data_IF_528755533807
#
_entry.id   IF_528755533807
#
_cell.length_a   1.000
_cell.length_b   1.000
_cell.length_c   1.000
_cell.angle_alpha   90.00
_cell.angle_beta   90.00
_cell.angle_gamma   90.00
#
_symmetry.space_group_name_H-M   'P 1'
#
loop_
_entity.id
_entity.type
_entity.pdbx_description
1 polymer ?
#
# COMPACT_ATOMS: atom_id res chain seq x y z
N UNK A 1 -0.21 -23.85 -38.09
CA UNK A 1 -1.08 -23.37 -37.01
C UNK A 1 0.04 -23.73 -35.42
N UNK A 2 -0.73 -23.28 -34.33
CA UNK A 2 -1.07 -21.87 -33.99
C UNK A 2 0.10 -21.49 -33.43
N UNK A 3 0.19 -20.12 -32.95
CA UNK A 3 0.69 -19.03 -31.78
C UNK A 3 0.92 -17.50 -32.17
N UNK A 4 -0.61 -17.21 -32.48
CA UNK A 4 -0.66 -15.57 -32.66
C UNK A 4 -1.33 -15.06 -31.30
N UNK A 5 -1.18 -15.57 -30.34
CA UNK A 5 -1.61 -15.03 -28.81
C UNK A 5 -0.54 -14.28 -27.77
N UNK A 6 0.43 -14.57 -28.05
CA UNK A 6 1.45 -14.28 -27.64
C UNK A 6 1.70 -12.25 -27.02
N UNK A 7 1.49 -11.73 -28.30
CA UNK A 7 1.94 -10.52 -28.18
C UNK A 7 0.93 -9.47 -27.90
N UNK A 8 -0.13 -9.75 -27.99
CA UNK A 8 -1.06 -8.75 -27.29
C UNK A 8 -1.12 -8.33 -25.78
N UNK A 9 -0.64 -9.10 -25.31
CA UNK A 9 -0.68 -8.94 -23.85
C UNK A 9 0.67 -8.00 -23.35
N UNK A 10 1.21 -7.95 -23.84
CA UNK A 10 2.59 -7.36 -23.84
C UNK A 10 2.60 -5.98 -23.90
N UNK A 11 1.53 -5.36 -24.58
CA UNK A 11 0.82 -4.00 -25.08
C UNK A 11 0.35 -3.45 -24.84
N UNK A 12 -0.48 -3.90 -23.77
CA UNK A 12 -1.92 -3.84 -23.24
C UNK A 12 -1.11 -3.80 -22.02
N UNK A 13 -0.38 -3.88 -21.46
CA UNK A 13 0.22 -3.56 -19.89
C UNK A 13 1.18 -2.17 -20.00
N UNK A 14 1.83 -2.05 -21.08
CA UNK A 14 2.43 -0.87 -21.05
C UNK A 14 1.75 0.51 -21.56
N UNK A 15 0.34 0.31 -21.71
CA UNK A 15 -0.44 1.73 -22.31
C UNK A 15 -1.08 1.89 -21.04
N UNK A 16 -1.54 0.55 -20.17
CA UNK A 16 -1.84 1.21 -18.64
C UNK A 16 -0.77 2.29 -17.72
N UNK A 17 0.40 1.78 -17.96
CA UNK A 17 1.10 2.29 -17.05
C UNK A 17 0.96 3.89 -17.53
N UNK A 18 1.06 4.17 -18.92
CA UNK A 18 1.27 5.47 -19.47
C UNK A 18 0.48 6.67 -19.03
N UNK A 19 -0.78 5.86 -18.87
CA UNK A 19 -2.21 6.67 -18.62
C UNK A 19 -2.23 7.39 -17.34
N UNK A 20 -1.43 6.19 -16.56
CA UNK A 20 -1.66 6.24 -14.73
C UNK A 20 -0.83 8.02 -14.03
N UNK A 21 0.31 8.10 -15.68
CA UNK A 21 0.95 9.40 -14.36
C UNK A 21 0.30 10.65 -14.77
N UNK A 22 -0.37 10.87 -15.17
CA UNK A 22 -1.01 12.11 -15.29
C UNK A 22 -2.23 12.57 -14.43
N UNK A 23 -2.59 11.17 -13.17
CA UNK A 23 -4.08 11.67 -12.44
C UNK A 23 -3.21 11.29 -10.86
N UNK A 24 -2.19 12.12 -10.64
CA UNK A 24 -1.00 11.52 -9.59
C UNK A 24 -1.25 12.47 -8.18
N UNK A 25 -2.16 13.27 -8.13
CA UNK A 25 -2.67 14.31 -7.38
C UNK A 25 -3.05 13.98 -6.06
N UNK A 26 -3.76 12.87 -5.81
CA UNK A 26 -4.14 12.48 -4.55
C UNK A 26 -4.61 10.68 -4.34
N UNK A 27 -3.67 9.93 -5.29
CA UNK A 27 -4.07 8.57 -4.77
C UNK A 27 -3.61 7.86 -3.03
N UNK A 28 -3.31 9.06 -2.65
CA UNK A 28 -3.27 8.18 -1.09
C UNK A 28 -4.44 8.69 -0.55
N UNK A 29 -5.55 9.78 -0.84
CA UNK A 29 -6.57 10.15 -0.29
C UNK A 29 -7.58 9.16 -0.96
N UNK A 30 -7.26 8.39 -1.79
CA UNK A 30 -8.19 7.68 -2.47
C UNK A 30 -8.34 6.19 -1.66
N UNK A 31 -9.84 6.45 -1.55
CA UNK A 31 -10.07 5.31 -0.72
C UNK A 31 -10.23 4.04 -1.65
N UNK A 32 -9.88 2.71 -1.45
CA UNK A 32 -9.81 1.59 -1.93
C UNK A 32 -11.61 1.07 -1.88
N UNK A 33 -11.64 0.17 -3.01
CA UNK A 33 -13.04 0.01 -3.16
C UNK A 33 -13.42 -1.26 -2.20
N UNK A 34 -14.83 -1.43 -2.10
CA UNK A 34 -15.60 -2.76 -1.06
C UNK A 34 -14.24 -3.60 -1.52
N UNK A 35 -14.26 -4.74 -0.18
CA UNK A 35 -13.64 -5.85 -0.37
C UNK A 35 -11.80 -5.59 0.06
N UNK A 36 -10.99 -4.69 -0.28
CA UNK A 36 -9.91 -3.97 -0.42
C UNK A 36 -9.01 -3.19 0.72
N UNK A 37 -9.98 -2.95 1.60
CA UNK A 37 -9.98 -2.92 2.92
C UNK A 37 -9.41 -2.85 4.27
N UNK A 38 -8.19 -2.56 4.68
CA UNK A 38 -7.40 -3.50 6.12
C UNK A 38 -8.41 -3.23 7.34
N UNK A 39 -8.32 -4.67 7.89
CA UNK A 39 -9.38 -4.55 9.20
C UNK A 39 -8.38 -4.93 10.19
N UNK A 40 -8.06 -3.81 11.37
CA UNK A 40 -7.33 -4.03 12.64
C UNK A 40 -7.95 -5.19 13.39
N UNK A 41 -7.14 -5.35 14.39
CA UNK A 41 -7.93 -6.20 15.37
C UNK A 41 -8.44 -5.19 16.66
N UNK A 42 -8.98 -4.08 16.82
CA UNK A 42 -9.07 -2.99 16.90
C UNK A 42 -10.67 -2.83 16.32
N UNK A 43 -10.87 -3.77 15.13
CA UNK A 43 -11.95 -3.70 14.65
C UNK A 43 -12.22 -2.22 13.76
N UNK A 44 -10.67 -1.61 13.44
CA UNK A 44 -10.50 -0.22 12.88
C UNK A 44 -10.42 -0.60 11.82
N UNK A 45 -11.61 -0.56 9.94
CA UNK A 45 -11.00 -0.05 9.02
C UNK A 45 -10.53 0.56 8.22
N UNK A 46 -9.17 0.38 7.46
CA UNK A 46 -8.41 1.70 6.71
C UNK A 46 -8.69 1.32 5.34
N UNK A 47 -9.05 2.08 4.67
CA UNK A 47 -9.54 2.52 3.32
C UNK A 47 -8.82 3.19 2.50
N UNK A 48 -7.94 3.77 3.01
CA UNK A 48 -6.54 4.62 2.12
C UNK A 48 -5.67 4.46 3.45
N UNK A 49 -4.08 5.54 2.50
CA UNK A 49 -3.04 5.62 2.83
C UNK A 49 -2.30 6.11 4.04
N UNK A 50 -3.32 7.34 3.63
CA UNK A 50 -3.24 8.57 4.49
C UNK A 50 -3.97 8.34 5.94
N UNK A 51 -5.22 6.93 5.87
CA UNK A 51 -5.23 6.56 6.78
C UNK A 51 -5.01 5.66 7.93
N UNK A 52 -4.16 4.88 7.05
CA UNK A 52 -3.32 4.28 7.84
C UNK A 52 -2.18 4.77 7.95
N UNK A 53 -1.64 5.68 7.19
CA UNK A 53 -0.39 6.87 8.49
C UNK A 53 -0.64 7.26 9.68
N UNK A 54 -2.48 7.65 9.75
CA UNK A 54 -2.34 8.24 10.85
C UNK A 54 -2.79 7.09 12.03
N UNK A 55 -3.49 6.46 11.84
CA UNK A 55 -3.85 5.11 12.35
C UNK A 55 -2.45 4.43 12.98
N UNK A 56 -1.62 4.36 12.15
CA UNK A 56 0.00 3.88 12.65
C UNK A 56 0.53 4.97 13.25
N UNK A 57 -0.23 6.18 13.32
CA UNK A 57 0.94 7.18 14.58
C UNK A 57 0.27 6.82 15.97
N UNK A 58 -0.94 6.63 15.73
CA UNK A 58 -1.76 6.84 17.07
C UNK A 58 -1.86 5.18 17.95
N UNK A 59 -1.65 3.98 16.69
CA UNK A 59 -1.71 2.60 17.02
C UNK A 59 -0.61 2.49 18.23
N UNK A 60 -0.86 1.66 18.90
CA UNK A 60 -0.60 0.70 19.96
C UNK A 60 0.59 -0.40 19.54
N UNK A 61 1.86 -0.25 19.87
CA UNK A 61 2.99 -0.93 19.74
C UNK A 61 2.97 -2.61 19.80
N UNK A 62 1.81 -2.89 20.49
CA UNK A 62 1.31 -4.41 21.06
C UNK A 62 0.21 -4.32 19.33
N UNK A 63 -0.40 -3.86 19.11
CA UNK A 63 -1.00 -3.84 18.08
C UNK A 63 -0.33 -3.86 17.03
N UNK A 64 0.74 -2.81 16.61
CA UNK A 64 1.83 -2.87 15.63
C UNK A 64 2.10 -4.29 15.07
N UNK A 65 2.70 -4.65 16.22
CA UNK A 65 3.56 -6.59 16.23
C UNK A 65 2.87 -7.10 16.08
N UNK A 66 1.07 -7.50 16.55
CA UNK A 66 0.91 -8.19 16.42
C UNK A 66 0.76 -8.48 14.76
N UNK A 67 0.05 -7.28 13.90
CA UNK A 67 0.66 -6.87 12.36
C UNK A 67 1.81 -7.32 11.66
N UNK A 68 2.83 -7.60 12.42
CA UNK A 68 4.36 -7.29 11.58
C UNK A 68 5.23 -8.14 12.34
N UNK A 69 4.94 -8.58 13.76
CA UNK A 69 5.56 -9.37 14.66
C UNK A 69 5.01 -11.30 13.98
N UNK A 70 5.99 -11.98 14.11
CA UNK A 70 6.40 -13.47 13.26
C UNK A 70 6.50 -13.62 12.29
N UNK A 71 7.57 -12.52 11.08
CA UNK A 71 7.99 -12.56 10.13
C UNK A 71 6.72 -12.48 8.78
N UNK A 72 5.63 -11.65 9.31
CA UNK A 72 4.77 -11.23 8.23
C UNK A 72 4.76 -9.51 8.05
N UNK A 73 4.91 -8.94 7.52
CA UNK A 73 3.87 -7.50 7.55
C UNK A 73 2.60 -7.47 7.11
N UNK A 74 1.54 -7.60 7.37
CA UNK A 74 0.51 -7.58 6.99
C UNK A 74 0.38 -5.91 6.33
N UNK A 75 0.55 -4.93 6.76
CA UNK A 75 0.85 -3.69 6.14
C UNK A 75 1.67 -3.42 4.71
N UNK A 76 2.91 -4.61 4.88
CA UNK A 76 3.76 -4.19 3.58
C UNK A 76 2.76 -5.17 2.12
N UNK A 77 2.13 -6.18 2.72
CA UNK A 77 1.13 -7.18 1.88
C UNK A 77 0.29 -6.19 1.39
N UNK A 78 -0.98 -5.22 2.16
CA UNK A 78 -1.72 -4.67 1.72
C UNK A 78 -1.13 -3.64 0.78
N UNK A 79 0.08 -2.35 1.24
CA UNK A 79 0.16 -1.59 0.29
C UNK A 79 1.01 -2.37 -1.12
N UNK A 80 1.61 -3.48 -0.90
CA UNK A 80 2.38 -3.91 -2.46
C UNK A 80 0.78 -4.70 -2.98
N UNK A 81 -0.39 -5.18 -2.41
CA UNK A 81 -1.22 -6.12 -3.60
C UNK A 81 -2.29 -4.78 -3.61
N UNK A 82 -2.86 -3.61 -2.54
CA UNK A 82 -4.05 -2.99 -2.96
C UNK A 82 -3.57 -1.74 -3.08
N UNK A 83 -2.49 -1.19 -3.47
CA UNK A 83 -1.88 -0.17 -3.96
C UNK A 83 -0.82 -0.13 -5.13
N UNK A 84 -0.15 -1.51 -5.14
CA UNK A 84 0.72 -1.68 -5.63
C UNK A 84 2.02 -0.66 -5.94
N UNK A 85 2.32 -0.57 -4.25
CA UNK A 85 3.55 0.45 -4.04
C UNK A 85 4.55 -0.32 -3.31
N UNK A 86 5.28 -0.81 -4.39
CA UNK A 86 6.54 -2.14 -3.70
C UNK A 86 7.42 -0.85 -3.26
N UNK A 87 7.71 0.49 -3.42
CA UNK A 87 8.77 1.34 -2.86
C UNK A 87 8.55 1.43 -1.44
N UNK A 88 6.78 2.17 -1.11
CA UNK A 88 6.40 2.28 0.25
C UNK A 88 6.68 1.27 1.11
N UNK A 89 6.00 -0.12 0.37
CA UNK A 89 5.98 -1.18 1.11
C UNK A 89 7.01 -1.90 1.86
N UNK A 90 8.48 -1.72 0.53
CA UNK A 90 10.37 -1.73 1.50
C UNK A 90 10.06 -0.73 2.24
N UNK A 91 9.97 0.57 2.09
CA UNK A 91 9.92 1.20 3.64
C UNK A 91 9.38 1.16 5.12
N UNK A 92 8.44 0.56 4.85
CA UNK A 92 7.18 0.34 6.03
C UNK A 92 8.17 -1.09 6.68
N UNK A 93 8.90 -2.05 5.83
CA UNK A 93 9.50 -3.04 6.27
C UNK A 93 10.64 -2.92 7.17
N UNK A 94 11.14 -1.38 6.40
CA UNK A 94 12.55 -0.97 7.32
C UNK A 94 12.07 -0.56 8.73
N UNK A 95 10.70 -0.42 8.99
CA UNK A 95 10.26 0.56 10.57
C UNK A 95 10.47 -0.32 11.02
N UNK A 96 10.92 -0.03 12.20
CA UNK A 96 11.29 -0.60 13.81
C UNK A 96 9.98 -0.78 14.50
N UNK A 97 9.31 0.31 14.01
CA UNK A 97 7.96 0.97 15.39
C UNK A 97 6.65 1.42 14.51
N UNK A 98 5.85 1.62 15.09
CA UNK A 98 4.41 2.34 14.33
C UNK A 98 4.68 3.35 13.49
N UNK A 99 5.10 4.43 15.02
CA UNK A 99 5.60 5.99 14.76
C UNK A 99 6.30 5.71 13.54
N UNK A 100 7.56 5.13 13.03
CA UNK A 100 8.28 5.00 12.40
C UNK A 100 7.69 4.67 11.23
N UNK A 101 7.03 3.72 10.64
CA UNK A 101 6.24 2.94 9.59
C UNK A 101 5.24 4.22 9.34
N UNK A 102 4.59 5.27 10.31
CA UNK A 102 4.17 6.31 10.10
C UNK A 102 4.57 7.61 8.97
N UNK A 103 5.57 7.86 9.73
CA UNK A 103 6.88 9.02 9.25
C UNK A 103 7.15 8.58 8.10
N UNK A 104 7.72 7.03 7.48
CA UNK A 104 8.16 7.09 6.32
C UNK A 104 7.31 7.31 5.14
N UNK A 105 5.40 6.55 5.49
CA UNK A 105 4.42 6.61 5.00
C UNK A 105 4.14 7.96 4.60
N UNK A 106 4.33 9.03 5.79
CA UNK A 106 3.73 10.21 5.83
C UNK A 106 5.26 10.94 4.52
N UNK A 107 6.73 10.64 4.81
CA UNK A 107 7.76 11.39 3.88
C UNK A 107 7.29 10.94 2.32
N UNK A 108 6.96 9.46 2.63
CA UNK A 108 6.61 9.32 0.65
C UNK A 108 5.72 10.02 0.13
N UNK A 109 4.14 10.35 1.13
CA UNK A 109 3.33 11.03 0.64
C UNK A 109 3.82 12.52 -0.05
N UNK A 110 5.07 12.69 0.75
CA UNK A 110 4.78 14.35 0.84
C UNK A 110 6.47 14.55 -0.38
N UNK A 111 7.08 13.69 -0.72
CA UNK A 111 7.66 13.56 -1.65
C UNK A 111 7.54 13.22 -3.18
N UNK A 112 6.42 13.03 -3.34
CA UNK A 112 5.79 12.05 -4.84
C UNK A 112 4.26 12.52 -4.44
#
# INVERSE_FOLDING_TARGET
MPRKKTQKIQVKKEKKKAKRTRKKEKWYKEKVGDGKEFVLVNSVRIYSIKQLADELLVMDESTYYYHTGQGRNDFYNWIKDVFKLGELAEEILKAKNSIEAAARVYKYIIEH
#
